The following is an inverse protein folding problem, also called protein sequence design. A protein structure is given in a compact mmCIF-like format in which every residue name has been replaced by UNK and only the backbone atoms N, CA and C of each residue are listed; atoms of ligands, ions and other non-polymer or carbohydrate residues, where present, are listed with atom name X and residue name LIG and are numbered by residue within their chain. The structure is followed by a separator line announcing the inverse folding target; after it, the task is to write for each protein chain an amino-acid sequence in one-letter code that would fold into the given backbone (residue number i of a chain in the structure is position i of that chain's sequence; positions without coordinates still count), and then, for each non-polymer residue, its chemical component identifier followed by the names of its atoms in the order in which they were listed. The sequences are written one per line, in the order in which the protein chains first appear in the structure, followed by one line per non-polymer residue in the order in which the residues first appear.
data_IF_397657291953
#
_entry.id   IF_397657291953
#
_cell.length_a   1.000
_cell.length_b   1.000
_cell.length_c   1.000
_cell.angle_alpha   90.00
_cell.angle_beta   90.00
_cell.angle_gamma   90.00
#
_symmetry.space_group_name_H-M   'P 1'
#
loop_
_entity.id
_entity.type
_entity.pdbx_description
1 polymer ?
#
# COMPACT_ATOMS: atom_id res chain seq x y z
N UNK A 1 19.84 5.83 3.26
CA UNK A 1 19.44 6.50 2.02
C UNK A 1 19.99 6.01 0.87
N UNK A 2 21.04 5.26 0.48
CA UNK A 2 21.58 5.00 -0.77
C UNK A 2 20.58 3.73 -0.64
N UNK A 3 20.45 2.46 0.65
CA UNK A 3 19.45 1.62 0.42
C UNK A 3 17.86 1.78 -0.34
N UNK A 4 17.48 2.70 -0.10
CA UNK A 4 16.21 2.90 -0.22
C UNK A 4 15.82 3.21 -1.69
N UNK A 5 17.00 4.07 -2.32
CA UNK A 5 17.25 4.81 -3.99
C UNK A 5 17.16 3.30 -4.29
N UNK A 6 18.05 1.77 -4.07
CA UNK A 6 17.92 1.01 -5.21
C UNK A 6 16.58 0.18 -4.85
N UNK A 7 16.79 0.19 -3.98
CA UNK A 7 14.84 -0.71 -3.77
C UNK A 7 14.14 0.21 -4.58
N UNK A 8 14.06 1.56 -4.71
CA UNK A 8 13.34 2.14 -5.59
C UNK A 8 13.74 1.74 -6.92
N UNK A 9 14.77 1.51 -7.75
CA UNK A 9 15.54 1.29 -9.20
C UNK A 9 15.03 -0.25 -9.00
N UNK A 10 14.95 -0.71 -8.07
CA UNK A 10 14.63 -2.29 -8.85
C UNK A 10 12.89 -2.39 -8.79
N UNK A 11 12.43 -1.71 -7.79
CA UNK A 11 11.49 -2.03 -8.11
C UNK A 11 10.21 -1.25 -9.14
N UNK A 12 10.93 -0.03 -10.30
CA UNK A 12 10.46 0.93 -10.74
C UNK A 12 10.73 0.35 -12.52
N UNK A 13 11.40 -0.45 -12.24
CA UNK A 13 11.34 -1.14 -13.58
C UNK A 13 10.82 -1.93 -14.57
N UNK A 14 9.50 -2.11 -14.17
CA UNK A 14 8.20 -2.79 -14.61
C UNK A 14 6.71 -2.10 -14.85
N UNK A 15 6.63 -0.97 -15.81
CA UNK A 15 5.31 -0.61 -16.07
C UNK A 15 4.80 -0.42 -14.44
N UNK A 16 4.76 0.24 -13.40
CA UNK A 16 4.43 0.50 -12.07
C UNK A 16 3.72 2.00 -12.36
N UNK A 17 2.80 2.38 -13.12
CA UNK A 17 1.74 3.52 -13.03
C UNK A 17 0.46 3.11 -12.73
N UNK A 18 0.11 1.93 -12.35
CA UNK A 18 -0.94 1.71 -11.38
C UNK A 18 -1.13 1.55 -9.92
N UNK A 19 -2.30 1.23 -9.21
CA UNK A 19 -1.99 1.39 -7.51
C UNK A 19 -3.07 0.14 -7.11
N UNK A 20 -4.04 -0.22 -7.56
CA UNK A 20 -4.83 -1.08 -7.65
C UNK A 20 -4.61 -2.42 -8.16
N UNK A 21 -5.42 -3.14 -7.94
CA UNK A 21 -6.04 -4.31 -9.46
C UNK A 21 -7.58 -4.30 -9.10
N UNK A 22 -7.77 -3.65 -10.42
CA UNK A 22 -9.65 -3.49 -10.80
C UNK A 22 -10.36 -4.83 -10.76
N UNK A 23 -10.31 -5.77 -9.31
CA UNK A 23 -10.91 -7.17 -9.82
C UNK A 23 -12.43 -6.61 -10.06
N UNK A 24 -12.92 -6.94 -11.04
CA UNK A 24 -14.75 -6.96 -11.70
C UNK A 24 -15.07 -8.58 -11.48
N UNK A 25 -15.21 -9.13 -10.89
CA UNK A 25 -16.29 -10.32 -10.13
C UNK A 25 -17.80 -9.83 -9.72
N UNK A 26 -18.80 -9.94 -10.92
CA UNK A 26 -19.89 -9.75 -10.34
C UNK A 26 -20.67 -11.11 -9.75
N UNK A 27 -19.64 -11.82 -9.32
CA UNK A 27 -19.95 -13.20 -8.96
C UNK A 27 -19.64 -13.50 -7.34
N UNK A 28 -18.61 -12.59 -6.85
CA UNK A 28 -17.99 -12.64 -5.70
C UNK A 28 -17.25 -14.14 -5.13
N UNK A 29 -16.46 -14.66 -6.63
CA UNK A 29 -15.80 -15.91 -6.20
C UNK A 29 -15.09 -15.65 -5.08
N UNK A 30 -14.28 -16.91 -4.49
CA UNK A 30 -12.89 -17.39 -3.67
C UNK A 30 -11.78 -16.90 -4.78
N UNK A 31 -11.86 -16.71 -5.98
CA UNK A 31 -10.82 -16.10 -6.70
C UNK A 31 -10.43 -14.95 -6.60
N UNK A 32 -11.99 -14.04 -5.99
CA UNK A 32 -11.79 -12.42 -6.09
C UNK A 32 -10.83 -12.11 -4.87
N UNK A 33 -11.47 -12.77 -3.87
CA UNK A 33 -11.00 -12.59 -2.30
C UNK A 33 -9.62 -13.34 -2.23
N UNK A 34 -8.99 -14.30 -2.95
CA UNK A 34 -7.26 -14.52 -2.78
C UNK A 34 -6.73 -13.35 -3.42
N UNK A 35 -7.13 -12.77 -4.71
CA UNK A 35 -6.42 -11.81 -5.53
C UNK A 35 -6.36 -10.89 -4.54
N UNK A 36 -7.51 -10.17 -3.84
CA UNK A 36 -7.37 -9.10 -3.12
C UNK A 36 -6.37 -9.43 -1.88
N UNK A 37 -6.41 -10.26 -0.82
CA UNK A 37 -5.99 -10.79 -0.47
C UNK A 37 -4.36 -11.10 -0.52
N UNK A 38 -4.11 -11.43 -1.43
CA UNK A 38 -2.63 -11.71 -1.69
C UNK A 38 -2.11 -10.30 -2.05
N UNK A 39 -3.06 -9.45 -2.75
CA UNK A 39 -2.10 -8.02 -3.56
C UNK A 39 -1.73 -7.52 -2.12
N UNK A 40 -2.93 -7.18 -0.93
CA UNK A 40 -2.85 -6.51 0.43
C UNK A 40 -2.06 -7.16 1.47
N UNK A 41 -1.62 -8.59 1.28
CA UNK A 41 -0.45 -9.00 1.67
C UNK A 41 0.70 -8.27 1.45
N UNK A 42 0.97 -8.85 0.14
CA UNK A 42 2.35 -8.51 -0.35
C UNK A 42 2.28 -7.05 -0.02
N UNK A 43 1.74 -6.03 -0.46
CA UNK A 43 1.80 -4.53 -0.03
C UNK A 43 2.54 -4.24 1.56
N UNK A 44 1.58 -4.67 2.18
CA UNK A 44 2.05 -4.45 3.72
C UNK A 44 2.66 -5.10 4.16
N UNK A 45 3.14 -6.62 3.68
CA UNK A 45 4.82 -6.79 3.47
C UNK A 45 6.10 -6.15 3.34
N UNK A 46 5.46 -5.49 2.42
CA UNK A 46 6.49 -4.45 1.93
C UNK A 46 6.82 -3.13 2.52
N UNK A 47 5.39 -3.02 2.52
CA UNK A 47 5.55 -1.52 3.48
C UNK A 47 5.93 -1.84 4.66
N UNK A 48 5.93 -2.91 5.65
CA UNK A 48 6.27 -3.17 6.95
C UNK A 48 7.76 -3.08 6.83
N UNK A 49 8.62 -3.96 5.58
CA UNK A 49 9.96 -4.09 5.97
C UNK A 49 10.51 -2.99 5.55
N UNK A 50 10.24 -1.81 4.29
CA UNK A 50 10.53 -0.39 4.41
C UNK A 50 10.69 0.58 5.84
N UNK A 51 9.26 0.20 6.53
CA UNK A 51 9.32 1.09 7.59
C UNK A 51 10.58 0.54 8.89
N UNK A 52 10.79 -0.60 8.65
CA UNK A 52 11.82 -0.74 9.75
C UNK A 52 12.84 0.05 9.65
N UNK A 53 13.44 0.42 8.32
CA UNK A 53 14.13 1.11 8.15
C UNK A 53 14.07 2.34 9.27
N UNK A 54 13.12 2.99 9.92
CA UNK A 54 13.09 4.00 10.76
C UNK A 54 12.14 3.59 12.17
N UNK A 55 12.68 2.38 12.15
CA UNK A 55 12.42 1.40 13.52
C UNK A 55 11.28 1.56 13.87
N UNK A 56 10.03 0.97 13.50
CA UNK A 56 8.99 0.96 13.99
C UNK A 56 9.09 -0.66 14.24
N UNK A 57 7.94 -0.79 14.93
CA UNK A 57 7.61 -1.99 15.72
C UNK A 57 6.47 -2.92 14.80
N UNK A 58 7.33 -3.95 14.10
CA UNK A 58 6.69 -4.86 13.01
C UNK A 58 5.54 -5.41 13.63
N UNK A 59 4.94 -6.28 14.58
CA UNK A 59 4.17 -7.11 14.68
C UNK A 59 2.88 -5.79 14.28
N UNK A 60 2.49 -4.95 15.49
CA UNK A 60 1.56 -4.02 15.34
C UNK A 60 1.29 -2.84 14.39
N UNK A 61 2.43 -2.88 13.69
CA UNK A 61 2.71 -2.28 12.59
C UNK A 61 1.84 -3.30 11.40
N UNK A 62 1.89 -4.39 10.95
CA UNK A 62 2.05 -5.37 10.26
C UNK A 62 -0.03 -5.52 10.07
N UNK A 63 -0.34 -5.37 11.44
CA UNK A 63 -1.72 -5.33 11.84
C UNK A 63 -2.41 -4.26 11.30
N UNK A 64 -1.84 -3.17 11.82
CA UNK A 64 -2.34 -1.82 11.14
C UNK A 64 -2.71 -1.49 10.03
N UNK A 65 -1.75 -1.40 9.18
CA UNK A 65 -1.45 -1.57 8.06
C UNK A 65 -2.12 -2.38 6.92
N UNK A 66 -2.27 -3.89 7.58
CA UNK A 66 -3.18 -4.75 6.72
C UNK A 66 -4.59 -4.25 6.95
N UNK A 67 -5.29 -3.75 8.07
CA UNK A 67 -6.44 -3.31 8.31
C UNK A 67 -7.00 -2.24 7.72
N UNK A 68 -5.94 -1.61 7.39
CA UNK A 68 -5.61 0.26 7.09
C UNK A 68 -5.87 0.06 6.01
N UNK A 69 -4.93 -0.77 5.26
CA UNK A 69 -5.23 -0.87 3.69
C UNK A 69 -6.66 -1.55 3.34
N UNK A 70 -7.75 -2.47 4.01
CA UNK A 70 -8.81 -3.05 3.58
C UNK A 70 -9.72 -2.20 3.77
N UNK A 71 -9.73 -1.57 5.14
CA UNK A 71 -10.61 -0.02 5.07
C UNK A 71 -10.68 0.70 3.98
N UNK A 72 -8.97 1.29 3.57
CA UNK A 72 -8.99 2.37 2.61
C UNK A 72 -9.53 1.42 0.97
N UNK A 73 -9.80 0.14 0.82
CA UNK A 73 -9.81 -0.43 -0.64
C UNK A 73 -11.39 -0.35 -0.28
N UNK A 74 -12.20 -0.71 0.67
CA UNK A 74 -13.60 -0.87 0.48
C UNK A 74 -14.87 -0.03 0.96
N UNK A 75 -13.89 1.52 1.70
CA UNK A 75 -13.94 2.64 1.99
C UNK A 75 -14.26 3.82 1.28
N UNK A 76 -12.77 3.69 0.96
CA UNK A 76 -12.32 4.80 -0.39
C UNK A 76 -12.18 4.67 -1.76
N UNK A 77 -11.59 3.31 -2.19
CA UNK A 77 -10.92 3.06 -3.45
C UNK A 77 -12.49 2.79 -3.82
N UNK A 78 -12.94 1.88 -3.47
CA UNK A 78 -14.33 0.98 -4.63
C UNK A 78 -15.41 2.37 -4.40
N UNK A 79 -15.75 3.41 -3.54
CA UNK A 79 -16.88 4.04 -4.35
C UNK A 79 -16.44 5.48 -4.72
N UNK A 80 -14.69 5.32 -4.83
CA UNK A 80 -14.44 6.34 -5.32
C UNK A 80 -13.80 5.82 -6.88
N UNK A 81 -14.18 4.49 -7.46
CA UNK A 81 -14.23 4.11 -9.02
C UNK A 81 -15.90 4.21 -9.47
N UNK A 82 -16.27 4.19 -8.31
CA UNK A 82 -17.74 4.94 -8.79
C UNK A 82 -18.33 5.55 -9.09
N UNK A 83 -17.43 6.82 -8.20
CA UNK A 83 -17.99 8.27 -8.09
C UNK A 83 -16.83 9.02 -8.90
N UNK A 84 -16.04 8.56 -9.71
CA UNK A 84 -14.84 9.40 -10.49
C UNK A 84 -14.68 8.72 -11.81
N UNK A 85 -14.59 9.64 -12.92
CA UNK A 85 -14.45 9.57 -13.85
C UNK A 85 -13.21 9.44 -14.68
N UNK A 86 -12.29 8.92 -13.77
CA UNK A 86 -10.76 8.44 -14.32
C UNK A 86 -10.16 7.94 -13.13
N UNK A 87 -9.47 6.85 -14.24
CA UNK A 87 -9.32 5.71 -13.08
C UNK A 87 -7.96 5.77 -12.06
N UNK A 88 -7.17 7.04 -12.80
CA UNK A 88 -6.07 7.68 -12.45
C UNK A 88 -6.30 8.64 -11.31
N UNK A 89 -7.08 9.37 -11.73
CA UNK A 89 -7.59 10.14 -9.99
C UNK A 89 -7.88 9.36 -8.73
N UNK A 90 -8.65 8.53 -9.04
CA UNK A 90 -8.99 7.44 -8.25
C UNK A 90 -7.54 6.61 -7.19
N UNK A 91 -6.82 6.38 -8.12
CA UNK A 91 -5.51 5.99 -7.50
C UNK A 91 -4.75 6.83 -7.67
N UNK A 92 -4.48 7.96 -7.64
CA UNK A 92 -3.65 8.95 -6.95
C UNK A 92 -4.58 9.20 -5.94
N UNK A 93 -5.33 9.30 -5.46
CA UNK A 93 -6.34 9.28 -3.96
C UNK A 93 -6.05 8.36 -3.65
N UNK A 94 -5.88 7.49 -3.64
CA UNK A 94 -5.62 6.49 -3.00
C UNK A 94 -4.44 5.97 -2.36
N UNK A 95 -3.49 6.23 -3.31
CA UNK A 95 -2.04 6.33 -3.30
C UNK A 95 -1.86 7.59 -1.93
N UNK A 96 -2.61 8.90 -2.12
CA UNK A 96 -2.65 9.88 -0.76
C UNK A 96 -2.69 9.45 0.80
N UNK A 97 -3.98 8.70 0.14
CA UNK A 97 -4.38 8.36 1.61
C UNK A 97 -3.93 7.30 2.25
N UNK A 98 -3.34 6.36 1.70
CA UNK A 98 -2.54 5.67 2.26
C UNK A 98 -1.14 5.93 2.69
N UNK A 99 -0.41 7.24 1.92
CA UNK A 99 0.15 7.95 2.33
C UNK A 99 0.12 8.26 3.66
N UNK A 100 -0.68 9.13 3.79
CA UNK A 100 -1.50 9.65 4.88
C UNK A 100 -1.24 8.85 5.59
N UNK A 101 -2.49 7.49 6.08
CA UNK A 101 -2.34 6.39 7.00
C UNK A 101 -0.68 5.95 7.51
N UNK A 102 -0.34 5.50 6.32
CA UNK A 102 1.64 5.60 7.11
C UNK A 102 2.23 6.34 8.06
N UNK A 103 2.20 7.69 7.50
CA UNK A 103 2.19 8.82 8.25
C UNK A 103 1.85 9.02 9.32
N UNK A 104 0.31 8.90 9.63
CA UNK A 104 -0.73 8.63 10.63
C UNK A 104 0.06 7.81 11.82
N UNK A 105 0.08 6.82 11.25
CA UNK A 105 0.60 5.35 12.30
C UNK A 105 1.62 5.71 12.52
N UNK A 106 2.93 6.11 11.72
CA UNK A 106 4.21 5.97 12.21
C UNK A 106 4.33 7.53 13.54
N UNK A 107 3.06 8.46 13.71
CA UNK A 107 3.06 8.97 14.87
C UNK A 107 2.36 8.57 15.92
N UNK A 108 2.21 7.48 15.90
CA UNK A 108 1.43 6.59 17.31
C UNK A 108 2.71 5.72 18.02
N UNK A 109 2.93 6.24 19.21
CA UNK A 109 4.29 5.43 19.96
C UNK A 109 3.62 3.81 20.33
N UNK A 110 3.14 3.59 19.94
CA UNK A 110 2.26 2.25 20.03
C UNK A 110 3.03 1.12 19.28
N UNK A 111 3.09 2.14 17.77
CA UNK A 111 4.10 1.07 16.17
C UNK A 111 5.44 1.98 16.68
N UNK A 112 5.99 2.46 17.04
CA UNK A 112 7.39 3.02 17.54
C UNK A 112 8.18 2.09 18.04
N UNK A 113 9.59 1.63 17.60
CA UNK A 113 10.68 1.48 18.37
C UNK A 113 11.56 1.64 19.25
N UNK A 114 12.76 1.70 19.96
CA UNK A 114 13.56 2.19 20.71
C UNK A 114 14.08 3.38 20.30
N UNK A 115 14.76 2.99 19.23
CA UNK A 115 15.61 3.96 18.25
C UNK A 115 14.49 4.82 17.19
N UNK A 116 12.99 4.83 17.06
CA UNK A 116 12.44 5.37 16.50
C UNK A 116 12.91 6.70 15.82
N UNK A 117 13.26 6.47 14.55
CA UNK A 117 13.28 7.77 13.14
C UNK A 117 12.51 8.43 12.66
N UNK A 118 11.90 9.63 12.54
CA UNK A 118 10.62 10.43 12.73
C UNK A 118 10.57 10.08 10.93
N UNK A 119 9.39 9.46 10.46
CA UNK A 119 8.98 9.57 9.13
C UNK A 119 8.91 10.79 8.50
N UNK A 120 9.71 11.14 7.81
CA UNK A 120 9.56 12.63 7.44
C UNK A 120 8.21 12.29 5.93
N UNK A 121 7.19 13.14 5.94
CA UNK A 121 6.31 12.98 4.90
C UNK A 121 6.53 12.31 3.35
N UNK A 122 7.87 12.88 2.77
CA UNK A 122 8.04 12.82 1.54
C UNK A 122 8.49 10.91 1.37
N UNK A 123 8.93 10.47 2.32
CA UNK A 123 8.94 9.17 2.42
C UNK A 123 7.83 7.81 2.81
N UNK A 124 6.74 8.77 3.89
CA UNK A 124 5.68 7.98 3.78
C UNK A 124 4.81 8.18 2.31
N UNK A 125 4.07 9.29 1.48
CA UNK A 125 4.10 8.93 0.46
C UNK A 125 5.00 8.04 -0.95
N UNK A 126 6.50 8.10 -0.47
CA UNK A 126 6.99 7.14 -1.27
C UNK A 126 6.83 5.93 -0.93
N UNK A 127 6.95 5.44 0.14
CA UNK A 127 6.84 3.66 0.89
C UNK A 127 5.53 3.71 0.13
N UNK A 128 3.87 4.15 0.95
CA UNK A 128 2.79 4.12 0.08
C UNK A 128 2.95 3.93 -1.58
N UNK A 129 3.45 5.10 -2.37
CA UNK A 129 3.64 4.65 -3.88
C UNK A 129 4.20 3.33 -4.00
N UNK A 130 5.08 3.24 -4.12
CA UNK A 130 5.76 1.20 -3.57
C UNK A 130 4.85 0.37 -3.15
N UNK A 131 4.26 0.34 -2.09
CA UNK A 131 2.95 -0.70 -1.77
C UNK A 131 1.91 -0.66 -2.54
N UNK A 132 1.48 0.15 -3.15
CA UNK A 132 -0.22 0.47 -4.03
C UNK A 132 0.76 -0.81 -5.46
N UNK A 133 1.45 0.71 -6.12
CA UNK A 133 2.48 -0.31 -7.18
C UNK A 133 2.58 -1.94 -7.02
N UNK A 134 3.30 -2.14 -6.07
CA UNK A 134 3.57 -3.86 -5.99
C UNK A 134 2.08 -4.72 -5.94
N UNK A 135 1.20 -3.97 -4.87
CA UNK A 135 -0.32 -3.77 -4.85
C UNK A 135 -0.52 -4.88 -6.37
N UNK A 136 -0.57 -3.60 -7.32
CA UNK A 136 -1.54 -3.70 -8.70
C UNK A 136 -0.17 -4.74 -9.21
N UNK A 137 0.56 -4.87 -9.42
CA UNK A 137 1.59 -5.33 -9.95
C UNK A 137 1.20 -7.27 -9.74
N UNK A 138 0.91 -8.00 -8.42
CA UNK A 138 0.54 -8.84 -8.23
C UNK A 138 -0.57 -9.33 -8.67
N UNK A 139 -2.35 -8.07 -8.16
CA UNK A 139 -2.90 -8.49 -8.88
C UNK A 139 -3.58 -8.92 -9.99
N UNK A 140 -2.67 -7.71 -11.43
CA UNK A 140 -2.45 -7.63 -12.34
C UNK A 140 -2.27 -9.29 -12.87
N UNK A 141 -0.96 -9.96 -12.23
CA UNK A 141 -0.33 -11.45 -12.26
C UNK A 141 -1.23 -12.19 -12.59
N UNK A 142 -2.20 -12.16 -11.05
CA UNK A 142 -2.98 -13.47 -10.54
C UNK A 142 -4.58 -13.29 -12.01
N UNK A 143 -4.71 -11.82 -12.41
CA UNK A 143 -5.84 -12.21 -13.19
C UNK A 143 -5.42 -12.30 -14.26
N UNK A 144 -4.51 -11.94 -15.11
CA UNK A 144 -3.86 -12.25 -16.52
C UNK A 144 -3.46 -13.86 -16.30
#
# INVERSE_FOLDING_TARGET
MKKIFVIFMVLFSTKVAFANPVVFDPIGGISSVMVLGSAVTVEVCLVTLLLLFFDMSVKPLFFALFFGNLVLYFVAFLPLLHSLPSLWMAEALIVAADGIMIKVVSLCEIFQGMDFKELKWKYAFLISMLGNSISYYVGAVMIG
#
